data_IF_277460083573
#
_entry.id   IF_277460083573
#
_cell.length_a   1.000
_cell.length_b   1.000
_cell.length_c   1.000
_cell.angle_alpha   90.00
_cell.angle_beta   90.00
_cell.angle_gamma   90.00
#
_symmetry.space_group_name_H-M   'P 1'
#
loop_
_entity.id
_entity.type
_entity.pdbx_description
1 polymer ?
#
# COMPACT_ATOMS: atom_id res chain seq x y z
N UNK A 1 3.06 -6.74 7.86
CA UNK A 1 2.23 -7.42 8.85
C UNK A 1 1.64 -8.48 8.58
N UNK A 2 1.98 -10.12 8.79
CA UNK A 2 1.23 -10.92 7.89
C UNK A 2 -0.30 -10.51 8.69
N UNK A 3 -0.55 -10.67 9.71
CA UNK A 3 -2.15 -10.08 10.05
C UNK A 3 -2.03 -8.78 9.80
N UNK A 4 -3.55 -8.10 9.90
CA UNK A 4 -4.21 -7.31 10.00
C UNK A 4 -4.81 -6.06 11.35
N UNK A 5 -4.47 -5.24 11.70
CA UNK A 5 -4.52 -4.48 12.99
C UNK A 5 -6.29 -4.29 12.80
N UNK A 6 -6.81 -3.40 11.72
CA UNK A 6 -7.97 -3.39 11.67
C UNK A 6 -8.97 -4.59 11.32
N UNK A 7 -10.25 -4.30 11.63
CA UNK A 7 -11.35 -5.36 11.25
C UNK A 7 -12.06 -4.62 9.97
N UNK A 8 -11.81 -5.78 8.68
CA UNK A 8 -12.00 -5.55 7.71
C UNK A 8 -13.29 -6.47 7.24
N UNK A 9 -13.94 -6.40 6.27
CA UNK A 9 -14.57 -7.46 6.04
C UNK A 9 -14.53 -8.87 5.47
N UNK A 10 -15.09 -9.79 6.03
CA UNK A 10 -14.79 -11.50 6.26
C UNK A 10 -14.60 -11.71 4.53
N UNK A 11 -15.77 -11.64 3.84
CA UNK A 11 -15.28 -11.46 2.34
C UNK A 11 -13.88 -10.82 1.63
N UNK A 12 -13.57 -9.89 2.68
CA UNK A 12 -12.16 -9.38 1.43
C UNK A 12 -10.86 -9.80 2.77
N UNK A 13 -11.57 -10.69 3.56
CA UNK A 13 -9.87 -12.00 4.21
C UNK A 13 -10.36 -13.38 3.69
N UNK A 14 -11.08 -13.78 3.27
CA UNK A 14 -11.50 -15.12 2.13
C UNK A 14 -10.63 -14.95 0.77
N UNK A 15 -11.10 -13.49 0.41
CA UNK A 15 -10.42 -13.11 -1.26
C UNK A 15 -8.50 -12.88 -0.55
N UNK A 16 -8.39 -12.51 0.15
CA UNK A 16 -6.93 -12.93 0.61
C UNK A 16 -6.06 -13.84 0.80
N UNK A 17 -6.87 -15.02 1.71
CA UNK A 17 -6.91 -16.33 1.80
C UNK A 17 -6.34 -17.03 0.85
N UNK A 18 -7.64 -16.85 -0.58
CA UNK A 18 -7.72 -17.60 -1.84
C UNK A 18 -6.44 -16.90 -2.27
N UNK A 19 -6.01 -15.71 -2.51
CA UNK A 19 -4.92 -15.35 -3.13
C UNK A 19 -3.60 -15.87 -2.87
N UNK A 20 -3.38 -15.46 -1.65
CA UNK A 20 -2.18 -16.09 -1.04
C UNK A 20 -2.00 -17.47 -1.40
N UNK A 21 -3.03 -18.55 -1.24
CA UNK A 21 -3.17 -19.71 -1.47
C UNK A 21 -2.72 -19.76 -3.07
N UNK A 22 -3.68 -18.98 -3.86
CA UNK A 22 -3.31 -19.40 -5.19
C UNK A 22 -1.66 -18.82 -5.72
N UNK A 23 -1.63 -18.05 -5.26
CA UNK A 23 0.33 -17.64 -5.17
C UNK A 23 1.04 -18.54 -5.47
N UNK A 24 0.66 -18.72 -3.64
CA UNK A 24 1.72 -20.00 -3.06
C UNK A 24 2.81 -18.73 -2.17
N UNK A 25 2.57 -17.44 -2.26
CA UNK A 25 3.27 -16.70 -1.20
C UNK A 25 2.63 -15.79 -0.67
N UNK A 26 3.52 -15.19 0.61
CA UNK A 26 2.56 -14.48 1.86
C UNK A 26 2.34 -13.09 1.47
N UNK A 27 1.23 -12.94 1.51
CA UNK A 27 0.43 -11.26 1.63
C UNK A 27 0.97 -10.46 2.77
N UNK A 28 1.43 -9.63 2.78
CA UNK A 28 1.95 -8.72 3.98
C UNK A 28 1.38 -7.29 3.58
N UNK A 29 0.42 -6.90 5.04
CA UNK A 29 -0.40 -5.88 5.19
C UNK A 29 0.43 -4.52 5.67
N UNK A 30 0.15 -3.45 4.80
CA UNK A 30 0.29 -2.20 5.07
C UNK A 30 -0.40 -1.17 5.61
N UNK A 31 0.42 0.17 5.09
CA UNK A 31 -0.66 1.18 5.34
C UNK A 31 -1.65 1.33 6.58
N UNK A 32 -2.46 1.83 6.17
CA UNK A 32 -3.65 3.05 7.37
C UNK A 32 -4.19 1.43 7.71
N UNK A 33 -4.76 0.48 7.00
CA UNK A 33 -4.87 -0.95 7.54
C UNK A 33 -4.21 -1.57 9.00
N UNK A 34 -3.18 -0.77 8.92
CA UNK A 34 -2.34 -1.05 10.39
C UNK A 34 -1.81 0.01 11.27
N UNK A 35 -2.96 0.80 10.67
CA UNK A 35 -2.94 2.22 11.92
C UNK A 35 -4.00 2.87 12.27
N UNK A 36 -4.41 3.43 13.18
CA UNK A 36 -5.36 4.02 13.46
C UNK A 36 -6.23 4.84 12.97
N UNK A 37 -5.58 5.45 12.03
CA UNK A 37 -5.84 6.31 10.79
C UNK A 37 -6.92 5.67 9.79
N UNK A 38 -7.20 4.59 9.97
CA UNK A 38 -7.82 3.79 9.08
C UNK A 38 -9.80 3.81 8.97
N UNK A 39 -9.78 4.57 7.57
CA UNK A 39 -11.17 4.35 7.97
C UNK A 39 -12.40 3.33 7.12
N UNK A 40 -12.93 2.60 7.44
CA UNK A 40 -13.82 1.19 6.78
C UNK A 40 -14.20 2.09 5.60
N UNK A 41 -14.46 1.42 4.56
CA UNK A 41 -14.50 1.72 2.90
C UNK A 41 -14.24 3.04 2.31
N UNK A 42 -13.46 3.56 2.64
CA UNK A 42 -12.60 5.21 2.21
C UNK A 42 -10.95 4.40 2.07
N UNK A 43 -10.34 4.37 3.13
CA UNK A 43 -8.99 3.68 3.30
C UNK A 43 -8.70 2.41 2.19
N UNK A 44 -7.87 2.43 1.36
CA UNK A 44 -7.27 1.25 0.61
C UNK A 44 -6.62 0.46 1.89
N UNK A 45 -6.40 -0.66 0.95
CA UNK A 45 -5.53 -1.98 1.84
C UNK A 45 -4.21 -2.20 1.16
N UNK A 46 -3.19 -1.68 1.52
CA UNK A 46 -2.00 -1.76 0.51
C UNK A 46 -1.30 -3.24 1.25
N UNK A 47 -0.74 -3.99 0.27
CA UNK A 47 -0.47 -5.57 0.47
C UNK A 47 0.94 -5.44 -0.92
N UNK A 48 1.89 -6.04 0.34
CA UNK A 48 3.27 -6.25 -0.64
C UNK A 48 3.12 -7.65 -0.74
N UNK A 49 4.02 -7.94 -1.94
CA UNK A 49 4.63 -9.24 -2.37
C UNK A 49 5.58 -9.44 -2.59
N UNK A 50 6.48 -9.83 -1.83
CA UNK A 50 7.44 -10.86 -2.34
C UNK A 50 8.17 -12.16 -3.13
N UNK A 51 8.74 -11.78 -4.06
CA UNK A 51 8.69 -12.95 -4.91
C UNK A 51 10.21 -13.03 -5.50
N UNK A 52 10.69 -14.04 -5.91
CA UNK A 52 11.61 -14.49 -6.97
C UNK A 52 11.66 -14.05 -8.17
N UNK A 53 9.96 -14.36 -8.81
CA UNK A 53 10.07 -14.30 -10.31
C UNK A 53 8.74 -13.24 -9.99
N UNK A 54 9.20 -11.97 -10.19
CA UNK A 54 8.26 -10.85 -10.28
C UNK A 54 6.84 -11.13 -11.71
N UNK A 55 7.89 -11.41 -12.68
CA UNK A 55 6.57 -11.59 -13.77
C UNK A 55 5.58 -12.86 -13.77
N UNK A 56 6.16 -14.04 -13.32
CA UNK A 56 5.14 -14.95 -13.14
C UNK A 56 4.29 -14.85 -12.04
N UNK A 57 4.78 -13.91 -11.05
CA UNK A 57 3.96 -13.21 -9.80
C UNK A 57 2.45 -12.23 -10.80
N UNK A 58 3.13 -11.73 -11.57
CA UNK A 58 2.24 -10.65 -12.30
C UNK A 58 0.86 -11.18 -13.17
N UNK A 59 1.73 -12.33 -13.41
CA UNK A 59 0.82 -13.33 -14.47
C UNK A 59 -0.05 -13.97 -13.68
N UNK A 60 0.07 -14.88 -12.20
CA UNK A 60 -0.68 -15.07 -11.90
C UNK A 60 -1.72 -14.40 -10.95
N UNK A 61 -1.35 -12.91 -10.35
CA UNK A 61 -2.25 -12.09 -10.44
C UNK A 61 -2.78 -11.03 -11.42
N UNK A 62 -2.79 -11.66 -12.89
CA UNK A 62 -3.43 -11.36 -13.85
C UNK A 62 -4.76 -11.93 -14.17
N UNK A 63 -4.45 -13.15 -13.64
CA UNK A 63 -5.76 -14.25 -13.83
C UNK A 63 -6.30 -14.22 -12.97
N UNK A 64 -6.14 -14.24 -11.57
CA UNK A 64 -6.68 -14.11 -10.07
C UNK A 64 -7.92 -13.06 -10.53
N UNK A 65 -7.63 -11.97 -11.09
CA UNK A 65 -7.74 -10.38 -10.59
C UNK A 65 -8.35 -10.07 -11.78
N UNK A 66 -8.65 -10.58 -12.99
CA UNK A 66 -9.21 -10.90 -14.15
C UNK A 66 -8.60 -9.76 -15.02
N UNK A 67 -7.42 -8.79 -14.91
CA UNK A 67 -6.76 -7.35 -14.94
C UNK A 67 -5.75 -7.55 -16.58
N UNK A 68 -5.71 -6.86 -17.03
CA UNK A 68 -4.56 -6.57 -18.23
C UNK A 68 -2.94 -6.15 -17.74
N UNK A 69 -2.21 -6.92 -18.31
CA UNK A 69 -0.73 -6.39 -17.93
C UNK A 69 -0.52 -4.84 -17.71
N UNK A 70 -1.16 -4.72 -19.00
CA UNK A 70 -1.20 -2.57 -18.67
C UNK A 70 -1.34 -1.93 -17.42
N UNK A 71 -2.43 -2.64 -16.51
CA UNK A 71 -3.04 -1.82 -15.39
C UNK A 71 -2.09 -1.97 -14.15
N UNK A 72 -0.98 -2.99 -14.64
CA UNK A 72 0.57 -2.93 -13.41
C UNK A 72 1.44 -1.96 -14.21
N UNK A 73 1.50 -1.16 -13.43
CA UNK A 73 2.77 0.50 -13.63
C UNK A 73 3.81 0.27 -12.86
N UNK A 74 5.21 -0.10 -13.19
CA UNK A 74 6.12 -0.23 -12.53
C UNK A 74 6.64 1.02 -11.86
N UNK A 75 7.37 1.09 -10.92
CA UNK A 75 7.93 1.96 -10.13
C UNK A 75 9.30 1.62 -9.26
N UNK A 76 9.78 2.72 -8.98
CA UNK A 76 10.81 3.50 -8.72
C UNK A 76 10.70 4.06 -6.84
N UNK A 77 11.79 2.92 -5.92
CA UNK A 77 11.33 3.73 -4.97
C UNK A 77 12.82 3.89 -3.90
N UNK A 78 13.42 4.96 -4.11
CA UNK A 78 14.93 4.93 -3.27
C UNK A 78 14.56 4.84 -1.37
N UNK A 79 14.97 4.39 -0.93
CA UNK A 79 14.64 3.62 0.79
C UNK A 79 15.09 5.18 1.25
N UNK A 80 14.40 5.53 2.05
CA UNK A 80 15.54 6.31 3.19
C UNK A 80 16.33 6.19 4.00
N UNK A 81 16.28 4.67 4.37
CA UNK A 81 17.24 4.29 5.25
C UNK A 81 19.34 3.94 4.85
N UNK A 82 19.04 3.97 3.96
CA UNK A 82 20.30 3.36 3.04
C UNK A 82 20.27 4.13 1.72
N UNK A 83 19.44 4.77 0.88
CA UNK A 83 19.62 5.18 -0.09
C UNK A 83 19.39 4.29 -1.11
N UNK A 84 18.94 2.92 -1.11
CA UNK A 84 19.03 1.87 -1.62
C UNK A 84 17.98 2.26 -2.94
N UNK A 85 17.91 1.80 -4.53
CA UNK A 85 16.77 1.73 -5.48
C UNK A 85 16.10 0.82 -5.77
N UNK A 86 15.19 1.21 -4.71
CA UNK A 86 13.99 -0.39 -5.15
C UNK A 86 13.41 -0.39 -6.21
N UNK A 87 13.60 -1.25 -7.13
CA UNK A 87 12.26 -1.76 -8.41
C UNK A 87 10.88 -2.27 -8.41
N UNK A 88 10.24 -1.84 -8.88
CA UNK A 88 8.58 -3.09 -8.34
C UNK A 88 7.92 -2.74 -9.53
N UNK A 89 6.63 -3.50 -9.25
CA UNK A 89 5.43 -3.41 -10.10
C UNK A 89 4.11 -2.91 -9.06
N UNK A 90 2.92 -2.14 -9.10
CA UNK A 90 1.73 -2.04 -8.38
C UNK A 90 0.75 -2.02 -9.37
N UNK A 91 -0.30 -2.31 -8.99
CA UNK A 91 -1.82 -2.85 -9.19
C UNK A 91 -2.43 -2.19 -8.70
N UNK A 92 -3.62 -1.16 -8.78
CA UNK A 92 -4.48 -1.00 -8.00
C UNK A 92 -5.59 -1.66 -8.34
N UNK A 93 -6.65 -2.21 -7.40
CA UNK A 93 -7.84 -3.50 -7.74
C UNK A 93 -8.89 -2.46 -7.40
N UNK A 94 -10.08 -2.81 -7.62
CA UNK A 94 -11.72 -2.30 -7.36
C UNK A 94 -12.18 -2.93 -7.82
N UNK A 95 -12.56 -4.17 -6.50
CA UNK A 95 -14.86 -4.68 -6.21
C UNK A 95 -14.92 -3.82 -5.78
N UNK A 96 -16.32 -3.12 -7.42
CA UNK A 96 -17.36 -2.90 -6.21
C UNK A 96 -18.45 -3.78 -5.33
N UNK A 97 -18.71 -4.62 -6.23
CA UNK A 97 -19.41 -5.54 -5.28
C UNK A 97 -19.56 -6.19 -4.09
N UNK A 98 -18.02 -6.30 -3.84
CA UNK A 98 -17.60 -7.14 -2.82
C UNK A 98 -16.82 -6.34 -2.03
N UNK A 99 -16.62 -4.54 -2.26
CA UNK A 99 -16.21 -3.46 -1.49
C UNK A 99 -14.54 -3.58 -1.19
N UNK A 100 -13.99 -4.15 -2.18
CA UNK A 100 -12.78 -4.84 -1.99
C UNK A 100 -11.94 -3.46 -2.88
N UNK A 101 -10.87 -3.01 -1.80
CA UNK A 101 -10.40 -1.80 -2.41
C UNK A 101 -8.74 -1.95 -1.88
N UNK A 102 -7.97 -2.59 -2.88
CA UNK A 102 -6.55 -2.90 -2.26
C UNK A 102 -5.53 -2.34 -3.37
N UNK A 103 -4.42 -2.28 -3.27
CA UNK A 103 -3.15 -1.92 -3.93
C UNK A 103 -2.35 -2.99 -3.63
N UNK A 104 -1.52 -3.33 -4.84
CA UNK A 104 -0.71 -4.50 -4.63
C UNK A 104 0.38 -3.68 -4.95
N UNK A 105 1.71 -4.04 -4.44
CA UNK A 105 2.94 -3.87 -4.92
C UNK A 105 4.01 -5.07 -4.97
N UNK A 106 4.44 -5.64 -5.76
CA UNK A 106 5.16 -6.68 -6.01
C UNK A 106 6.71 -6.34 -5.97
N UNK A 107 7.27 -6.82 -5.54
CA UNK A 107 9.09 -6.53 -5.47
C UNK A 107 9.42 -8.02 -5.22
N UNK A 108 11.02 -7.63 -5.89
CA UNK A 108 11.82 -8.85 -6.01
C UNK A 108 12.35 -8.90 -4.55
N UNK A 109 12.52 -10.53 -3.78
CA UNK A 109 12.84 -10.43 -2.70
C UNK A 109 14.44 -9.87 -1.69
N UNK A 110 14.79 -9.79 -3.04
CA UNK A 110 16.24 -8.96 -2.87
C UNK A 110 16.34 -7.58 -2.01
N UNK A 111 14.67 -6.81 -2.10
CA UNK A 111 14.71 -5.89 -1.68
C UNK A 111 13.80 -5.82 -0.13
N UNK A 112 13.36 -7.32 0.62
CA UNK A 112 12.13 -7.13 1.14
C UNK A 112 12.77 -6.78 2.66
N UNK A 113 13.64 -6.94 3.09
CA UNK A 113 14.44 -5.94 4.71
C UNK A 113 14.29 -4.45 4.40
N UNK A 114 14.49 -4.37 3.66
CA UNK A 114 15.02 -2.81 3.16
C UNK A 114 13.61 -2.44 2.78
N UNK A 115 12.82 -2.69 2.33
CA UNK A 115 11.23 -2.27 2.25
C UNK A 115 10.27 -2.61 3.34
N UNK A 116 10.55 -3.85 3.91
CA UNK A 116 10.10 -3.70 5.56
C UNK A 116 10.47 -2.96 6.52
N UNK A 117 11.69 -2.71 6.45
CA UNK A 117 12.08 -2.02 7.48
C UNK A 117 11.26 -0.49 7.42
N UNK A 118 11.36 0.36 5.98
CA UNK A 118 10.37 1.53 5.85
C UNK A 118 8.80 1.36 6.15
N UNK A 119 8.26 0.41 6.06
CA UNK A 119 6.64 0.15 6.32
C UNK A 119 6.94 0.12 7.73
N UNK A 120 7.50 -0.51 8.76
CA UNK A 120 7.59 -1.14 9.89
C UNK A 120 7.70 0.72 10.25
N UNK A 121 8.64 1.66 9.82
CA UNK A 121 8.36 3.03 10.85
C UNK A 121 7.80 3.89 10.22
N UNK A 122 6.74 3.30 9.29
CA UNK A 122 5.74 4.47 8.55
C UNK A 122 4.14 3.61 9.53
N UNK A 123 4.45 2.41 9.84
CA UNK A 123 3.28 1.70 11.24
C UNK A 123 3.22 2.34 12.46
N UNK A 124 4.59 2.41 12.93
CA UNK A 124 4.16 2.57 14.26
C UNK A 124 4.38 4.25 14.08
N UNK A 125 3.18 5.30 14.00
CA UNK A 125 3.19 6.45 14.03
C UNK A 125 3.28 7.13 15.75
N UNK A 126 4.06 8.81 15.67
CA UNK A 126 3.87 8.71 17.22
C UNK A 126 2.35 9.97 17.37
N UNK A 127 1.95 9.98 18.37
CA UNK A 127 0.37 10.43 18.79
C UNK A 127 0.21 11.52 17.83
N UNK A 128 1.22 12.29 17.62
CA UNK A 128 0.78 14.06 17.37
C UNK A 128 0.37 13.57 15.92
N UNK A 129 1.05 12.55 15.03
CA UNK A 129 1.18 12.41 13.51
C UNK A 129 -0.12 11.39 13.44
N UNK A 130 -0.52 10.89 14.44
CA UNK A 130 -1.48 9.97 13.91
C UNK A 130 -3.16 10.86 14.08
N UNK A 131 -2.99 11.66 15.21
CA UNK A 131 -4.09 12.61 15.04
C UNK A 131 -4.30 13.69 13.97
N UNK A 132 -2.87 14.26 13.65
CA UNK A 132 -3.20 15.16 12.26
C UNK A 132 -3.47 13.94 11.04
N UNK A 133 -3.29 12.76 10.98
CA UNK A 133 -3.66 12.33 9.29
C UNK A 133 -5.47 11.56 9.56
N UNK A 134 -5.77 11.50 11.58
CA UNK A 134 -7.23 11.39 11.64
C UNK A 134 -7.97 12.55 10.91
N UNK A 135 -7.76 14.12 11.51
CA UNK A 135 -7.65 15.34 11.46
C UNK A 135 -8.18 15.38 10.16
N UNK A 136 -6.87 15.59 9.17
CA UNK A 136 -6.68 15.21 7.44
C UNK A 136 -7.60 14.59 7.27
N UNK A 137 -8.50 13.64 7.53
CA UNK A 137 -8.98 12.53 6.76
C UNK A 137 -10.30 12.81 6.94
N UNK A 138 -10.59 13.21 7.97
CA UNK A 138 -12.02 13.71 8.40
C UNK A 138 -12.22 14.81 7.65
N UNK A 139 -11.14 15.75 7.14
CA UNK A 139 -11.80 16.90 6.45
C UNK A 139 -11.71 16.65 5.16
N UNK A 140 -11.25 15.73 4.80
CA UNK A 140 -11.56 15.22 3.22
C UNK A 140 -12.51 14.38 3.16
N UNK A 141 -12.62 13.13 3.90
CA UNK A 141 -13.76 12.24 3.19
C UNK A 141 -15.43 12.81 3.77
N UNK A 142 -14.91 13.51 5.11
CA UNK A 142 -16.39 13.42 5.71
C UNK A 142 -16.99 15.36 5.13
N UNK A 143 -15.88 15.79 5.07
CA UNK A 143 -16.11 18.06 4.99
C UNK A 143 -15.96 18.41 3.70
N UNK A 144 -15.05 17.19 3.09
CA UNK A 144 -15.31 17.56 1.50
C UNK A 144 -14.57 18.93 1.32
N UNK A 145 -13.86 19.35 2.41
CA UNK A 145 -13.35 20.80 1.90
C UNK A 145 -11.90 20.93 1.58
N UNK A 146 -10.67 19.52 1.62
CA UNK A 146 -9.87 19.22 0.83
C UNK A 146 -9.80 18.66 -0.42
N UNK A 147 -9.34 19.39 -1.30
CA UNK A 147 -9.08 18.39 -3.03
C UNK A 147 -7.97 17.60 -2.92
N UNK A 148 -8.00 16.21 -3.85
CA UNK A 148 -7.48 15.09 -3.73
C UNK A 148 -5.73 15.56 -3.75
N UNK A 149 -5.55 16.47 -4.14
CA UNK A 149 -3.63 17.04 -4.37
C UNK A 149 -3.76 17.56 -3.18
N UNK A 150 -4.11 18.47 -2.60
CA UNK A 150 -3.66 18.89 -1.18
C UNK A 150 -3.79 17.72 -0.49
N UNK A 151 -4.88 17.09 0.02
CA UNK A 151 -4.92 15.84 0.58
C UNK A 151 -3.76 14.72 0.81
N UNK A 152 -3.56 14.42 -0.41
CA UNK A 152 -2.31 13.50 -1.30
C UNK A 152 -0.81 14.24 -0.83
N UNK A 153 -0.54 15.44 -0.99
CA UNK A 153 0.56 16.03 -0.05
C UNK A 153 0.56 16.71 1.05
N UNK A 154 -0.55 16.97 1.87
CA UNK A 154 -0.39 16.74 3.50
C UNK A 154 -0.38 15.14 3.97
N UNK A 155 -0.89 14.36 4.00
CA UNK A 155 -0.43 13.28 4.08
C UNK A 155 0.97 12.58 3.94
N UNK A 156 1.61 12.55 2.43
CA UNK A 156 2.52 12.93 2.44
C UNK A 156 3.72 13.44 3.29
N UNK A 157 3.46 14.40 3.64
CA UNK A 157 4.30 15.46 4.34
C UNK A 157 4.15 14.76 6.40
N UNK A 158 2.92 14.58 6.59
CA UNK A 158 2.40 14.27 7.76
C UNK A 158 3.66 12.72 8.07
N UNK A 159 3.72 11.74 6.95
CA UNK A 159 3.87 10.31 7.02
C UNK A 159 5.70 10.32 6.22
N UNK A 160 6.37 11.38 6.08
CA UNK A 160 7.42 11.78 6.09
C UNK A 160 8.25 12.83 7.44
N UNK A 161 7.68 13.97 6.98
CA UNK A 161 8.65 15.10 7.71
C UNK A 161 7.79 14.62 9.55
N UNK A 162 6.75 14.42 9.18
CA UNK A 162 5.95 14.77 10.73
C UNK A 162 6.36 12.94 11.64
N UNK A 163 7.58 12.33 10.43
CA UNK A 163 8.30 11.24 11.75
C UNK A 163 9.50 11.19 11.70
N UNK A 164 9.86 12.22 11.35
CA UNK A 164 11.72 13.12 11.23
C UNK A 164 11.96 12.02 10.01
N UNK A 165 11.35 11.72 9.32
CA UNK A 165 12.71 11.15 7.32
C UNK A 165 12.31 12.31 6.77
N UNK A 166 13.22 11.66 5.36
CA UNK A 166 13.02 12.96 4.41
C UNK A 166 11.60 12.54 3.43
N UNK A 167 11.33 13.15 2.19
CA UNK A 167 10.45 13.74 1.66
C UNK A 167 10.67 12.13 1.31
N UNK A 168 10.08 11.21 0.68
CA UNK A 168 9.45 9.91 0.01
C UNK A 168 10.11 10.23 -1.81
N UNK A 169 10.81 9.38 -2.02
CA UNK A 169 11.54 9.52 -3.54
C UNK A 169 10.78 7.95 -3.93
N UNK A 170 9.31 8.40 -4.02
CA UNK A 170 8.83 7.67 -5.09
C UNK A 170 8.16 7.63 -6.03
N UNK A 171 8.25 7.53 -7.15
CA UNK A 171 8.12 7.72 -8.86
C UNK A 171 7.70 6.44 -9.74
N UNK A 172 6.41 6.60 -10.24
CA UNK A 172 5.73 5.76 -10.79
C UNK A 172 6.05 5.59 -12.46
N UNK A 173 6.49 4.35 -13.13
CA UNK A 173 7.21 4.85 -14.58
C UNK A 173 5.97 4.86 -15.57
N UNK A 174 5.85 5.51 -16.58
CA UNK A 174 4.67 5.70 -17.34
C UNK A 174 5.04 4.49 -17.77
N UNK A 175 4.34 3.58 -18.29
CA UNK A 175 4.18 2.74 -19.16
C UNK A 175 4.14 3.56 -20.75
N UNK A 176 5.44 3.28 -21.47
CA UNK A 176 5.37 3.37 -22.79
C UNK A 176 4.53 2.69 -23.17
#
# INVERSE_FOLDING_TARGET
METIKNKIPDNTIEFFEELSEYLDKKLLFFGSVQRDDYFPGESDIDVDIFTDNETQTITKLQHFLHVKRSDFKKFVWRLNHNNTIAYGNKIFYKNKEESIFVEFSIYNERYKKGILKEHTMKTVLPFYASWLLIILKYLFYNLKILDKKTFTYWKKKILSVGIGLPDDQFVVLESK
#
